data_IF_600774290922
#
_entry.id   IF_600774290922
#
_cell.length_a   1.000
_cell.length_b   1.000
_cell.length_c   1.000
_cell.angle_alpha   90.00
_cell.angle_beta   90.00
_cell.angle_gamma   90.00
#
_symmetry.space_group_name_H-M   'P 1'
#
loop_
_entity.id
_entity.type
_entity.pdbx_description
1 polymer ?
#
# COMPACT_ATOMS: atom_id res chain seq x y z
N UNK A 1 35.35 1.11 4.86
CA UNK A 1 34.07 0.94 4.99
C UNK A 1 32.86 0.94 4.23
N UNK A 2 33.08 1.23 2.48
CA UNK A 2 32.09 0.78 1.58
C UNK A 2 31.90 -0.30 1.36
N UNK A 3 32.85 -1.23 1.41
CA UNK A 3 32.60 -2.53 0.91
C UNK A 3 31.80 -3.42 2.39
N UNK A 4 32.19 -3.06 3.47
CA UNK A 4 31.54 -3.26 5.15
C UNK A 4 30.02 -2.83 4.99
N UNK A 5 30.23 -1.58 4.76
CA UNK A 5 28.31 -1.25 4.44
C UNK A 5 27.88 -2.40 3.35
N UNK A 6 28.02 -2.40 2.72
CA UNK A 6 27.47 -3.38 0.90
C UNK A 6 27.53 -5.13 2.08
N UNK A 7 28.35 -5.20 2.58
CA UNK A 7 28.24 -6.39 2.84
C UNK A 7 27.09 -6.78 4.03
N UNK A 8 26.88 -5.64 5.07
CA UNK A 8 25.93 -5.57 5.99
C UNK A 8 24.67 -5.60 5.81
N UNK A 9 24.35 -4.60 4.32
CA UNK A 9 22.96 -4.04 3.91
C UNK A 9 22.86 -5.68 2.72
N UNK A 10 23.23 -6.19 2.18
CA UNK A 10 23.24 -7.17 1.28
C UNK A 10 22.56 -8.57 2.06
N UNK A 11 23.91 -8.81 3.11
CA UNK A 11 22.95 -9.65 4.28
C UNK A 11 21.79 -9.40 4.34
N UNK A 12 21.00 -7.99 5.27
CA UNK A 12 20.29 -7.34 5.37
C UNK A 12 18.98 -8.19 4.25
N UNK A 13 19.13 -7.42 3.42
CA UNK A 13 18.73 -7.74 2.07
C UNK A 13 17.81 -9.19 1.98
N UNK A 14 19.01 -10.33 2.10
CA UNK A 14 18.96 -11.32 2.13
C UNK A 14 17.63 -11.89 2.87
N UNK A 15 18.30 -11.66 4.51
CA UNK A 15 17.62 -12.16 5.47
C UNK A 15 16.07 -11.58 5.40
N UNK A 16 15.59 -10.69 4.75
CA UNK A 16 14.33 -9.92 4.45
C UNK A 16 13.63 -10.54 4.01
N UNK A 17 14.78 -10.94 2.23
CA UNK A 17 13.93 -11.80 1.42
C UNK A 17 13.59 -13.20 1.86
N UNK A 18 14.34 -13.88 2.53
CA UNK A 18 14.16 -15.54 2.94
C UNK A 18 12.81 -15.37 3.92
N UNK A 19 12.64 -14.36 5.03
CA UNK A 19 11.35 -14.41 5.34
C UNK A 19 10.22 -14.04 4.67
N UNK A 20 9.94 -13.70 3.01
CA UNK A 20 8.91 -13.90 2.49
C UNK A 20 8.84 -14.95 1.49
N UNK A 21 9.63 -16.18 1.91
CA UNK A 21 9.06 -17.39 1.60
C UNK A 21 8.29 -18.76 1.97
N UNK A 22 8.19 -18.42 3.23
CA UNK A 22 7.02 -19.20 3.83
C UNK A 22 6.26 -19.32 4.41
N UNK A 23 5.05 -17.95 3.84
CA UNK A 23 3.61 -17.94 3.66
C UNK A 23 3.35 -17.91 2.24
N UNK A 24 2.89 -18.84 2.11
CA UNK A 24 2.16 -19.35 0.84
C UNK A 24 0.92 -19.80 1.25
N UNK A 25 0.04 -18.32 1.58
CA UNK A 25 -1.52 -18.27 1.73
C UNK A 25 -1.53 -16.65 1.10
N UNK A 26 -2.50 -16.81 0.35
CA UNK A 26 -3.03 -15.91 -0.16
C UNK A 26 -4.01 -14.87 -0.10
N UNK A 27 -2.80 -13.70 0.81
CA UNK A 27 -2.93 -12.06 1.26
C UNK A 27 -2.12 -11.36 0.74
N UNK A 28 -2.38 -10.44 -0.06
CA UNK A 28 -1.78 -9.91 -1.39
C UNK A 28 -1.77 -8.65 -0.33
N UNK A 29 -1.75 -8.18 1.00
CA UNK A 29 -2.07 -7.33 1.71
C UNK A 29 -0.20 -7.18 2.21
N UNK A 30 0.96 -6.46 1.40
CA UNK A 30 1.92 -6.03 2.01
C UNK A 30 2.10 -5.44 2.72
N UNK A 31 2.62 -5.86 3.81
CA UNK A 31 3.30 -4.78 4.87
C UNK A 31 3.83 -3.80 4.92
N UNK A 32 3.72 -2.78 4.70
CA UNK A 32 3.89 -1.34 4.35
C UNK A 32 5.38 -1.15 5.23
N UNK A 33 5.09 -1.87 6.35
CA UNK A 33 6.70 -1.42 7.03
C UNK A 33 7.51 -2.55 6.51
N UNK A 34 7.37 -3.54 6.13
CA UNK A 34 8.53 -5.07 5.75
C UNK A 34 8.81 -3.75 4.39
N UNK A 35 8.23 -3.79 3.61
CA UNK A 35 8.31 -3.35 2.39
C UNK A 35 9.07 -1.89 2.29
N UNK A 36 8.74 -0.98 3.21
CA UNK A 36 9.63 0.08 3.88
C UNK A 36 11.13 -0.41 4.04
N UNK A 37 11.40 -1.49 4.79
CA UNK A 37 12.59 -1.36 5.48
C UNK A 37 13.77 -2.36 4.33
N UNK A 38 12.83 -3.21 3.62
CA UNK A 38 13.53 -3.77 2.39
C UNK A 38 13.75 -2.57 1.80
N UNK A 39 13.57 -1.43 1.04
CA UNK A 39 13.49 -0.40 0.35
C UNK A 39 14.52 0.04 0.48
N UNK A 40 14.29 0.34 2.33
CA UNK A 40 15.62 1.63 2.79
C UNK A 40 17.15 0.36 2.49
N UNK A 41 17.06 -0.99 2.79
CA UNK A 41 18.61 -1.73 2.57
C UNK A 41 19.16 -2.24 1.21
N UNK A 42 18.00 -1.73 0.60
CA UNK A 42 18.47 -2.03 -1.11
C UNK A 42 18.56 -0.78 -1.38
N UNK A 43 18.27 0.28 -1.06
CA UNK A 43 18.56 1.86 -1.36
C UNK A 43 19.74 1.83 -0.85
N UNK A 44 20.59 1.73 0.17
CA UNK A 44 21.76 1.65 0.99
C UNK A 44 22.48 0.82 0.23
N UNK A 45 21.95 -0.25 -0.22
CA UNK A 45 23.37 -1.43 -0.98
C UNK A 45 23.48 -0.95 -2.22
N UNK A 46 22.73 -0.47 -2.90
CA UNK A 46 22.71 0.21 -4.23
C UNK A 46 24.01 1.07 -4.28
N UNK A 47 22.94 2.31 -3.39
CA UNK A 47 24.48 3.96 -3.68
C UNK A 47 25.91 2.62 -2.91
N UNK A 48 26.12 2.14 -2.05
CA UNK A 48 27.19 1.24 -2.06
C UNK A 48 27.92 1.00 -2.94
N UNK A 49 26.82 0.33 -3.71
CA UNK A 49 27.41 -0.40 -4.79
C UNK A 49 27.86 0.85 -6.19
N UNK A 50 26.87 1.95 -6.11
CA UNK A 50 27.23 2.66 -7.24
C UNK A 50 28.71 3.52 -6.07
N UNK A 51 29.26 3.85 -5.63
CA UNK A 51 30.37 4.25 -4.87
C UNK A 51 31.66 3.24 -5.06
N UNK A 52 31.68 2.07 -5.01
CA UNK A 52 32.43 1.13 -5.29
C UNK A 52 32.99 1.44 -7.24
N UNK A 53 32.05 1.40 -7.72
CA UNK A 53 31.92 1.41 -9.06
C UNK A 53 32.76 2.69 -9.52
N UNK A 54 32.42 4.23 -9.25
CA UNK A 54 32.85 5.52 -9.53
C UNK A 54 34.38 5.38 -8.93
N UNK A 55 34.43 4.92 -7.94
CA UNK A 55 35.77 4.65 -7.14
C UNK A 55 36.86 3.69 -8.01
N UNK A 56 36.02 2.61 -8.33
CA UNK A 56 36.93 1.46 -9.46
C UNK A 56 37.19 2.57 -10.63
N UNK A 57 36.76 3.04 -11.44
CA UNK A 57 36.58 3.26 -12.63
C UNK A 57 37.10 5.03 -12.44
N UNK A 58 37.52 5.71 -11.38
CA UNK A 58 38.03 6.74 -11.25
C UNK A 58 39.69 6.71 -10.95
N UNK A 59 39.49 5.41 -10.32
CA UNK A 59 41.09 5.03 -10.23
C UNK A 59 41.79 4.25 -11.50
N UNK A 60 40.78 3.48 -12.53
CA UNK A 60 41.61 2.69 -13.65
C UNK A 60 41.59 3.43 -14.52
N UNK A 61 40.38 4.65 -14.99
CA UNK A 61 40.17 4.91 -16.18
C UNK A 61 40.53 6.84 -15.87
N UNK A 62 40.88 7.16 -14.70
CA UNK A 62 41.11 8.71 -14.14
C UNK A 62 39.80 9.76 -14.69
N UNK A 63 38.73 8.80 -14.45
CA UNK A 63 37.41 9.45 -14.74
C UNK A 63 37.02 10.52 -13.46
N UNK A 64 37.45 11.06 -13.10
CA UNK A 64 36.95 11.60 -11.50
C UNK A 64 35.23 11.97 -11.80
N UNK A 65 35.05 12.73 -12.87
CA UNK A 65 34.05 12.63 -12.78
C UNK A 65 32.87 12.10 -12.30
N UNK A 66 32.78 10.46 -12.44
CA UNK A 66 32.47 9.81 -12.13
C UNK A 66 31.81 9.90 -11.10
N UNK A 67 32.33 10.40 -10.13
CA UNK A 67 31.93 10.03 -8.93
C UNK A 67 30.61 10.61 -8.43
N UNK A 68 31.02 12.50 -8.79
CA UNK A 68 29.84 13.08 -8.59
C UNK A 68 28.25 12.66 -9.50
N UNK A 69 28.54 12.11 -10.50
CA UNK A 69 27.47 11.56 -11.97
C UNK A 69 26.49 10.47 -10.86
N UNK A 70 27.55 9.62 -10.13
CA UNK A 70 26.53 8.79 -9.60
C UNK A 70 26.17 8.42 -8.13
N UNK A 71 26.97 9.73 -7.76
CA UNK A 71 26.03 10.53 -6.43
C UNK A 71 24.38 10.83 -7.34
N UNK A 72 25.05 11.82 -7.89
CA UNK A 72 23.44 12.20 -8.55
C UNK A 72 22.51 11.39 -8.88
N UNK A 73 22.91 9.89 -9.82
CA UNK A 73 21.89 8.72 -9.75
C UNK A 73 21.55 8.02 -8.89
N UNK A 74 22.23 7.79 -7.78
CA UNK A 74 21.81 7.36 -6.33
C UNK A 74 20.64 8.62 -5.52
N UNK A 75 21.14 9.63 -5.89
CA UNK A 75 20.28 10.74 -5.57
C UNK A 75 18.67 10.78 -5.70
N UNK A 76 18.60 10.78 -7.06
CA UNK A 76 17.45 10.35 -8.01
C UNK A 76 16.74 8.79 -7.65
N UNK A 77 17.42 7.87 -7.24
CA UNK A 77 16.68 6.69 -7.15
C UNK A 77 16.10 6.52 -5.73
N UNK A 78 16.84 7.65 -5.20
CA UNK A 78 16.35 7.76 -3.44
C UNK A 78 14.87 8.30 -3.67
N UNK A 79 15.40 9.68 -4.13
CA UNK A 79 14.10 10.82 -4.11
C UNK A 79 13.08 10.11 -4.78
N UNK A 80 12.97 9.27 -5.80
CA UNK A 80 11.60 7.92 -6.61
C UNK A 80 11.06 7.28 -5.18
N UNK A 81 12.04 6.64 -4.85
CA UNK A 81 11.32 5.66 -3.67
C UNK A 81 10.77 6.51 -2.51
N UNK A 82 11.55 7.80 -2.34
CA UNK A 82 11.09 8.28 -1.06
C UNK A 82 9.62 8.92 -1.42
N UNK A 83 9.65 9.29 -2.41
CA UNK A 83 8.12 9.90 -2.75
C UNK A 83 6.86 8.96 -3.31
N UNK A 84 7.84 7.60 -3.88
CA UNK A 84 6.87 6.61 -3.91
C UNK A 84 6.53 5.64 -2.16
N UNK A 85 7.32 5.86 -1.42
CA UNK A 85 7.09 5.78 -0.10
C UNK A 85 5.43 6.64 0.86
N UNK A 86 6.12 8.13 0.82
CA UNK A 86 5.37 9.01 1.30
C UNK A 86 4.42 9.09 0.33
N UNK A 87 3.54 8.77 -0.67
CA UNK A 87 2.17 8.88 -1.33
C UNK A 87 1.83 7.26 -0.46
N UNK A 88 2.61 6.48 -0.60
CA UNK A 88 1.82 4.82 0.14
C UNK A 88 1.20 5.14 1.43
N UNK A 89 2.20 5.93 1.71
CA UNK A 89 2.01 6.32 3.50
C UNK A 89 1.03 7.38 3.91
N UNK A 90 0.76 8.70 2.92
CA UNK A 90 -0.42 9.42 3.15
C UNK A 90 -1.14 9.31 2.87
N UNK A 91 -1.59 8.24 1.66
CA UNK A 91 -2.96 7.85 1.43
C UNK A 91 -3.20 6.83 2.40
N UNK A 92 -2.38 6.12 3.24
CA UNK A 92 -3.19 5.14 4.78
C UNK A 92 -3.79 6.27 5.80
N UNK A 93 -2.72 7.44 5.85
CA UNK A 93 -3.16 8.10 7.61
C UNK A 93 -3.89 9.56 6.56
N UNK A 94 -4.53 9.69 5.69
CA UNK A 94 -5.91 10.27 4.64
C UNK A 94 -6.75 9.46 4.76
N UNK A 95 -6.84 8.49 5.30
CA UNK A 95 -8.21 7.47 4.87
C UNK A 95 -8.35 7.70 3.54
N UNK A 96 -7.86 7.32 2.48
CA UNK A 96 -7.68 7.79 1.13
C UNK A 96 -8.76 5.84 1.40
N UNK A 97 -9.86 6.28 0.42
CA UNK A 97 -10.82 5.43 -0.40
C UNK A 97 -9.91 4.40 -0.99
N UNK A 98 -9.80 3.18 -0.41
CA UNK A 98 -9.03 2.01 -1.24
C UNK A 98 -10.31 1.25 -2.10
N UNK A 99 -9.76 0.41 -2.72
CA UNK A 99 -10.29 -0.93 -3.47
C UNK A 99 -11.59 -0.11 -4.17
N UNK A 100 -11.46 0.24 -5.48
CA UNK A 100 -12.63 0.85 -5.84
C UNK A 100 -13.54 -0.29 -6.20
N UNK A 101 -12.68 -1.19 -6.98
CA UNK A 101 -13.69 -2.22 -7.88
C UNK A 101 -14.22 -3.02 -6.65
N UNK A 102 -13.79 -3.26 -5.46
CA UNK A 102 -15.15 -3.77 -4.38
C UNK A 102 -16.67 -2.60 -4.00
N UNK A 103 -15.31 -1.41 -4.10
CA UNK A 103 -16.84 -0.54 -3.77
C UNK A 103 -18.07 -0.21 -4.50
N UNK A 104 -17.35 -0.45 -5.96
CA UNK A 104 -18.56 -0.77 -7.19
C UNK A 104 -19.12 -1.97 -6.83
N UNK A 105 -18.78 -3.23 -6.66
CA UNK A 105 -19.18 -4.51 -6.40
C UNK A 105 -20.43 -4.73 -5.00
N UNK A 106 -19.93 -3.81 -3.90
CA UNK A 106 -20.72 -3.44 -3.38
C UNK A 106 -22.26 -2.57 -3.66
N UNK A 107 -22.20 -1.65 -3.90
CA UNK A 107 -23.01 -0.63 -4.52
C UNK A 107 -24.29 -1.79 -5.70
N UNK A 108 -23.34 -2.15 -6.51
CA UNK A 108 -24.29 -3.49 -7.25
C UNK A 108 -25.18 -4.30 -6.70
N UNK A 109 -24.40 -4.77 -5.53
CA UNK A 109 -24.78 -5.95 -4.34
C UNK A 109 -26.03 -5.29 -3.78
N UNK A 110 -26.02 -4.02 -3.25
CA UNK A 110 -27.18 -3.38 -2.36
C UNK A 110 -28.45 -2.71 -3.00
N UNK A 111 -27.97 -2.12 -4.20
CA UNK A 111 -28.93 -1.44 -5.50
C UNK A 111 -29.29 -3.06 -5.84
N UNK A 112 -29.70 -4.11 -6.05
CA UNK A 112 -29.86 -5.11 -6.96
C UNK A 112 -31.57 -5.38 -7.53
N UNK A 113 -31.85 -4.23 -5.99
CA UNK A 113 -33.48 -3.69 -6.14
C UNK A 113 -33.47 -2.13 -6.24
N UNK A 114 -34.14 -1.76 -6.61
CA UNK A 114 -34.41 -0.63 -7.42
C UNK A 114 -34.96 0.53 -5.62
N UNK A 115 -34.82 -0.26 -4.94
CA UNK A 115 -35.86 0.38 -3.77
C UNK A 115 -34.68 0.81 -2.90
N UNK A 116 -33.24 0.25 -3.09
CA UNK A 116 -32.34 0.67 -2.20
C UNK A 116 -31.13 1.46 -2.73
N UNK A 117 -30.87 2.45 -2.32
CA UNK A 117 -29.46 3.02 -3.04
C UNK A 117 -28.41 3.72 -1.82
N UNK A 118 -27.51 3.34 -2.43
CA UNK A 118 -26.00 3.85 -1.35
C UNK A 118 -25.72 5.19 -1.71
N UNK A 119 -25.88 6.24 -0.85
CA UNK A 119 -25.53 7.14 -0.60
C UNK A 119 -24.29 8.20 -0.53
N UNK A 120 -23.79 7.12 0.26
CA UNK A 120 -22.47 6.99 0.90
C UNK A 120 -21.59 5.84 1.30
N UNK A 121 -20.80 5.70 0.23
CA UNK A 121 -19.63 4.46 0.09
C UNK A 121 -18.03 4.90 0.40
N UNK A 122 -17.86 4.47 1.88
CA UNK A 122 -16.35 4.22 1.82
C UNK A 122 -15.79 3.71 3.14
N UNK A 123 -14.51 3.18 2.02
CA UNK A 123 -13.58 2.06 2.47
C UNK A 123 -12.23 2.85 2.87
N UNK A 124 -11.91 2.23 4.04
CA UNK A 124 -10.19 2.34 4.08
C UNK A 124 -9.31 1.93 4.65
N UNK A 125 -7.99 1.66 4.63
CA UNK A 125 -7.11 0.90 5.11
C UNK A 125 -7.44 1.33 6.29
N UNK A 126 -6.97 0.42 7.65
CA UNK A 126 -6.61 0.45 9.07
C UNK A 126 -5.29 -0.02 9.10
N UNK A 127 -5.05 -1.32 8.37
CA UNK A 127 -3.47 -1.42 8.83
C UNK A 127 -3.07 -2.45 7.66
N UNK A 128 -2.21 -3.21 7.74
CA UNK A 128 -1.33 -4.71 6.79
C UNK A 128 -2.99 -5.21 6.67
N UNK A 129 -3.73 -5.41 5.46
CA UNK A 129 -4.46 -6.44 5.15
C UNK A 129 -6.30 -5.94 5.89
N UNK A 130 -6.28 -4.76 6.86
CA UNK A 130 -7.09 -5.02 7.80
C UNK A 130 -8.08 -3.60 6.81
N UNK A 131 -9.13 -3.53 7.23
CA UNK A 131 -10.23 -2.82 6.04
C UNK A 131 -11.28 -2.40 6.92
N UNK A 132 -11.77 -0.80 6.85
CA UNK A 132 -12.81 0.12 7.70
C UNK A 132 -13.56 0.60 6.74
N UNK A 133 -15.34 0.34 7.21
CA UNK A 133 -16.09 1.02 6.10
C UNK A 133 -17.13 1.51 6.92
N UNK A 134 -17.65 2.44 5.99
CA UNK A 134 -18.80 3.21 6.14
C UNK A 134 -19.87 3.11 4.40
N UNK A 135 -21.32 2.72 5.55
CA UNK A 135 -22.08 2.54 4.15
C UNK A 135 -23.47 3.16 4.67
N UNK A 136 -23.72 4.05 4.17
CA UNK A 136 -25.37 4.92 4.22
C UNK A 136 -26.50 4.24 2.96
N UNK A 137 -26.97 3.43 3.70
CA UNK A 137 -28.25 3.31 2.44
C UNK A 137 -29.42 4.20 2.67
N UNK A 138 -30.21 4.79 1.85
CA UNK A 138 -31.35 4.64 1.71
C UNK A 138 -32.42 3.89 0.81
N UNK A 139 -33.76 4.20 1.78
CA UNK A 139 -34.78 3.07 0.96
C UNK A 139 -36.12 3.19 1.26
N UNK A 140 -37.14 3.46 0.45
CA UNK A 140 -38.23 3.51 0.43
C UNK A 140 -38.77 2.34 1.86
N UNK A 141 -38.49 1.54 1.56
CA UNK A 141 -38.48 -0.04 2.32
C UNK A 141 -37.45 -0.68 3.14
N UNK A 142 -36.67 0.09 3.76
CA UNK A 142 -35.64 -0.12 4.36
C UNK A 142 -35.36 -1.46 5.66
N UNK A 143 -34.64 -1.96 5.26
CA UNK A 143 -34.04 -3.51 6.03
C UNK A 143 -33.38 -2.95 6.98
N UNK A 144 -33.03 -4.01 7.93
CA UNK A 144 -32.10 -3.95 9.41
C UNK A 144 -31.00 -4.04 8.49
N UNK A 145 -29.88 -3.02 9.52
CA UNK A 145 -28.52 -3.08 8.80
C UNK A 145 -27.76 -4.45 8.76
N UNK A 146 -28.40 -5.64 10.00
CA UNK A 146 -27.68 -6.74 9.21
C UNK A 146 -27.57 -7.48 7.99
N UNK A 147 -28.75 -7.20 7.51
CA UNK A 147 -29.38 -7.53 5.85
C UNK A 147 -28.04 -6.66 4.99
N UNK A 148 -27.74 -5.51 5.17
CA UNK A 148 -26.38 -5.16 4.55
C UNK A 148 -25.49 -5.87 4.66
N UNK A 149 -24.80 -5.68 6.10
CA UNK A 149 -23.78 -6.27 6.79
C UNK A 149 -23.46 -7.68 5.39
N UNK A 150 -24.60 -8.52 6.12
CA UNK A 150 -24.29 -10.29 5.32
C UNK A 150 -24.08 -9.96 3.59
N UNK A 151 -24.46 -9.32 3.06
CA UNK A 151 -24.29 -8.86 1.36
C UNK A 151 -22.86 -8.13 1.02
N UNK A 152 -22.68 -7.43 2.13
CA UNK A 152 -21.13 -6.64 2.16
C UNK A 152 -19.99 -7.71 2.60
N UNK A 153 -20.47 -8.41 3.25
CA UNK A 153 -19.37 -9.10 4.15
C UNK A 153 -19.13 -10.09 2.89
N UNK A 154 -19.94 -11.00 1.62
CA UNK A 154 -19.72 -11.98 0.77
C UNK A 154 -18.97 -11.23 -0.11
N UNK A 155 -18.98 -9.90 -0.33
CA UNK A 155 -17.66 -9.18 -1.39
C UNK A 155 -16.31 -8.91 -0.87
N UNK A 156 -16.36 -8.45 0.48
CA UNK A 156 -15.20 -8.34 1.33
C UNK A 156 -15.22 -8.16 2.79
N UNK A 157 -14.42 -8.93 3.24
CA UNK A 157 -14.49 -8.81 5.23
C UNK A 157 -13.61 -7.81 5.41
N UNK A 158 -14.33 -6.89 6.47
CA UNK A 158 -14.25 -5.67 6.77
C UNK A 158 -13.78 -5.88 8.45
N UNK A 159 -12.81 -5.48 9.15
CA UNK A 159 -13.07 -5.48 10.56
C UNK A 159 -13.64 -4.76 11.18
N UNK A 160 -13.67 -3.33 10.84
CA UNK A 160 -15.15 -2.57 10.86
C UNK A 160 -16.11 -2.18 9.91
N UNK A 161 -17.10 -1.85 10.28
CA UNK A 161 -17.97 -1.45 9.00
C UNK A 161 -19.31 -1.02 9.83
N UNK A 162 -19.28 0.05 9.42
CA UNK A 162 -20.61 0.87 10.04
C UNK A 162 -21.97 1.35 8.73
N UNK A 163 -22.88 0.72 8.97
CA UNK A 163 -24.30 0.80 8.47
C UNK A 163 -25.34 1.72 8.49
N UNK A 164 -25.66 2.75 8.19
CA UNK A 164 -26.38 3.73 8.35
C UNK A 164 -27.42 3.38 7.12
N UNK A 165 -29.06 3.74 8.07
CA UNK A 165 -30.13 3.10 7.16
C UNK A 165 -31.09 3.87 7.04
N UNK A 166 -31.72 5.38 6.39
CA UNK A 166 -32.45 5.98 6.33
C UNK A 166 -33.55 5.46 5.46
N UNK A 167 -34.97 5.93 5.98
CA UNK A 167 -36.05 5.81 5.26
C UNK A 167 -35.79 7.17 4.77
N UNK A 168 -36.26 7.05 3.10
CA UNK A 168 -37.02 7.67 2.22
C UNK A 168 -38.45 8.02 2.33
N UNK A 169 -38.37 9.40 2.91
CA UNK A 169 -39.93 9.74 2.94
C UNK A 169 -40.38 10.57 1.86
N UNK A 170 -41.58 10.01 1.11
CA UNK A 170 -41.49 11.42 -0.10
C UNK A 170 -42.68 12.42 -0.10
N UNK A 171 -41.91 13.45 0.30
CA UNK A 171 -42.63 14.47 0.73
C UNK A 171 -43.70 14.93 -0.25
#
# INVERSE_FOLDING_TARGET
>A
MAILGLLVNGASVFILDADHHHDHDHDHDHDHNLKSAYLHVLADALTSLLAIFALLIGKYFGAIWMDPLMGIVGAVLVMKWSIGLLRTTSAVLLDEQTLPVRCEEIRKAVESNDEHRVVDLHIWSIGAGAYAGIVSVVSINPKPPKHYKVLIEKIIKLEHLSIEVHRFEKT
#
